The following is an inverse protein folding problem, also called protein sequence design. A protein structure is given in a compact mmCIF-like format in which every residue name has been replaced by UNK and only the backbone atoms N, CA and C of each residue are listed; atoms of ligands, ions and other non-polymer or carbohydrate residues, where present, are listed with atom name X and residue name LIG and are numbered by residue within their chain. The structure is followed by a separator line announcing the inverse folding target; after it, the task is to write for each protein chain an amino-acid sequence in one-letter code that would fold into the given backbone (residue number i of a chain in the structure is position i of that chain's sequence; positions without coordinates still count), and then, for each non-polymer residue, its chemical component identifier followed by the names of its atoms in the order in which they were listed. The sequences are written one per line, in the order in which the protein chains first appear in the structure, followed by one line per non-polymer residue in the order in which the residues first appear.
data_IF_033824669430
#
_entry.id   IF_033824669430
#
_cell.length_a   1.000
_cell.length_b   1.000
_cell.length_c   1.000
_cell.angle_alpha   90.00
_cell.angle_beta   90.00
_cell.angle_gamma   90.00
#
_symmetry.space_group_name_H-M   'P 1'
#
loop_
_entity.id
_entity.type
_entity.pdbx_description
1 polymer ?
#
# COMPACT_ATOMS: atom_id res chain seq x y z
N UNK A 1 23.35 -10.51 -42.58
CA UNK A 1 23.77 -9.28 -41.55
C UNK A 1 23.13 -8.44 -41.10
N UNK A 2 21.80 -8.14 -41.62
CA UNK A 2 20.69 -7.02 -41.15
C UNK A 2 19.82 -7.94 -39.83
N UNK A 3 19.80 -9.05 -39.94
CA UNK A 3 18.72 -9.65 -38.64
C UNK A 3 19.81 -9.80 -37.28
N UNK A 4 19.84 -9.23 -36.24
CA UNK A 4 20.44 -9.23 -35.28
C UNK A 4 19.80 -10.23 -34.43
N UNK A 5 20.74 -11.25 -34.06
CA UNK A 5 20.74 -12.52 -33.55
C UNK A 5 20.58 -11.94 -31.94
N UNK A 6 21.11 -11.21 -31.32
CA UNK A 6 21.30 -10.84 -29.69
C UNK A 6 19.93 -10.04 -29.69
N UNK A 7 19.02 -9.55 -30.12
CA UNK A 7 17.96 -9.01 -30.23
C UNK A 7 16.79 -9.68 -28.81
N UNK A 8 16.86 -11.14 -29.53
CA UNK A 8 15.95 -12.14 -28.53
C UNK A 8 16.50 -12.18 -26.99
N UNK A 9 17.78 -12.07 -26.77
CA UNK A 9 18.40 -12.07 -25.49
C UNK A 9 18.45 -10.53 -24.67
N UNK A 10 18.38 -9.10 -25.46
CA UNK A 10 18.51 -7.92 -25.10
C UNK A 10 17.34 -7.75 -23.81
N UNK A 11 16.33 -8.08 -24.17
CA UNK A 11 15.48 -7.86 -23.24
C UNK A 11 15.10 -8.56 -22.19
N UNK A 12 15.06 -9.92 -22.04
CA UNK A 12 15.15 -11.27 -21.46
C UNK A 12 15.94 -11.31 -20.61
N UNK A 13 17.36 -11.10 -20.80
CA UNK A 13 18.59 -11.00 -20.01
C UNK A 13 18.39 -9.63 -18.65
N UNK A 14 18.36 -8.41 -19.22
CA UNK A 14 17.96 -7.55 -18.22
C UNK A 14 16.78 -7.52 -17.43
N UNK A 15 15.72 -8.26 -17.81
CA UNK A 15 14.84 -8.35 -17.16
C UNK A 15 15.04 -9.67 -15.52
N UNK A 16 15.46 -10.28 -16.32
CA UNK A 16 15.92 -11.46 -15.38
C UNK A 16 17.36 -11.01 -14.27
N UNK A 17 17.84 -10.48 -15.06
CA UNK A 17 18.76 -9.59 -13.90
C UNK A 17 18.61 -8.71 -12.63
N UNK A 18 17.56 -7.32 -13.36
CA UNK A 18 16.97 -6.59 -13.14
C UNK A 18 15.94 -7.37 -11.74
N UNK A 19 15.17 -8.39 -11.67
CA UNK A 19 14.20 -9.21 -11.03
C UNK A 19 14.95 -9.98 -10.23
N UNK A 20 15.79 -10.27 -10.12
CA UNK A 20 17.23 -11.00 -8.90
C UNK A 20 17.59 -10.25 -8.32
N UNK A 21 17.84 -8.81 -8.95
CA UNK A 21 18.22 -7.63 -8.34
C UNK A 21 17.57 -7.30 -7.28
N UNK A 22 16.23 -7.13 -7.61
CA UNK A 22 15.02 -6.38 -7.04
C UNK A 22 14.63 -7.67 -5.71
N UNK A 23 14.52 -8.64 -6.09
CA UNK A 23 14.66 -9.65 -4.73
C UNK A 23 15.26 -9.41 -3.50
N UNK A 24 16.58 -9.37 -3.94
CA UNK A 24 17.86 -9.10 -2.72
C UNK A 24 17.60 -7.72 -2.55
N UNK A 25 16.53 -7.33 -2.56
CA UNK A 25 15.76 -5.38 -1.73
C UNK A 25 15.02 -5.81 -1.22
N UNK A 26 13.83 -6.91 -1.32
CA UNK A 26 12.89 -7.17 -0.56
C UNK A 26 11.57 -6.66 -1.48
N UNK A 27 11.91 -6.11 -3.15
CA UNK A 27 11.03 -6.24 -4.06
C UNK A 27 10.85 -7.15 -5.26
N UNK A 28 9.36 -7.53 -4.99
CA UNK A 28 9.47 -9.07 -6.32
C UNK A 28 8.17 -8.11 -7.24
N UNK A 29 9.06 -8.43 -8.05
CA UNK A 29 8.05 -8.27 -9.68
C UNK A 29 7.49 -9.51 -10.33
N UNK A 30 5.76 -9.41 -10.15
CA UNK A 30 5.35 -10.75 -11.04
C UNK A 30 5.08 -10.59 -12.62
N UNK A 31 5.55 -9.12 -12.87
CA UNK A 31 5.65 -9.33 -14.39
C UNK A 31 6.68 -8.64 -14.65
N UNK A 32 7.26 -8.52 -16.55
CA UNK A 32 8.09 -7.55 -17.08
C UNK A 32 7.46 -6.43 -17.20
N UNK A 33 5.90 -5.99 -17.56
CA UNK A 33 5.19 -5.42 -17.55
C UNK A 33 5.42 -4.03 -16.19
N UNK A 34 5.30 -4.65 -15.25
CA UNK A 34 5.74 -3.64 -14.00
C UNK A 34 6.67 -3.58 -13.58
N UNK A 35 7.80 -4.16 -14.30
CA UNK A 35 9.41 -3.01 -14.57
C UNK A 35 9.29 -1.98 -15.35
N UNK A 36 8.06 -2.36 -16.61
CA UNK A 36 8.63 -0.99 -17.67
C UNK A 36 7.77 0.30 -16.81
N UNK A 37 6.59 -0.18 -16.22
CA UNK A 37 5.25 1.09 -16.06
C UNK A 37 5.83 1.79 -15.29
N UNK A 38 6.83 1.49 -14.04
CA UNK A 38 6.98 1.46 -12.55
C UNK A 38 7.83 3.37 -12.53
N UNK A 39 8.93 2.77 -14.00
CA UNK A 39 9.39 4.50 -13.90
C UNK A 39 8.58 5.35 -14.62
N UNK A 40 7.62 5.42 -14.99
CA UNK A 40 6.30 6.15 -15.67
C UNK A 40 5.17 7.11 -14.30
N UNK A 41 5.25 5.70 -13.41
CA UNK A 41 4.00 6.24 -12.31
C UNK A 41 4.44 7.27 -11.90
N UNK A 42 3.33 8.43 -11.99
CA UNK A 42 3.68 9.72 -11.30
C UNK A 42 2.49 10.19 -10.14
N UNK A 43 1.42 9.03 -10.04
CA UNK A 43 0.84 9.35 -9.14
C UNK A 43 0.83 7.73 -8.11
N UNK A 44 0.88 7.94 -7.01
CA UNK A 44 1.07 6.63 -6.17
C UNK A 44 -0.63 6.78 -4.67
N UNK A 45 -1.57 5.89 -5.13
CA UNK A 45 -2.27 6.04 -4.52
C UNK A 45 -2.14 5.17 -3.25
N UNK A 46 -1.89 5.12 -1.88
CA UNK A 46 -1.67 4.15 -0.81
C UNK A 46 -2.82 3.87 0.16
N UNK A 47 -3.58 2.47 0.16
CA UNK A 47 -3.57 2.19 1.65
C UNK A 47 -3.67 2.97 3.07
N UNK A 48 -4.40 3.65 4.12
CA UNK A 48 -4.22 4.14 5.23
C UNK A 48 -3.56 2.45 6.25
N UNK A 49 -4.72 1.55 6.50
CA UNK A 49 -4.57 0.68 7.07
C UNK A 49 -3.24 -0.05 7.10
N UNK A 50 -2.69 -0.71 7.62
CA UNK A 50 -1.24 -1.90 7.34
C UNK A 50 -0.30 -1.59 6.21
N UNK A 51 -0.53 -0.28 5.30
CA UNK A 51 0.24 -0.21 4.50
C UNK A 51 0.92 0.68 4.94
N UNK A 52 0.50 2.37 5.47
CA UNK A 52 1.06 3.88 6.13
C UNK A 52 0.89 3.24 7.50
N UNK A 53 -0.12 2.77 8.29
CA UNK A 53 0.13 2.18 9.41
C UNK A 53 0.46 0.72 9.46
N UNK A 54 0.62 0.30 11.09
CA UNK A 54 0.91 -1.03 11.53
C UNK A 54 0.14 -1.81 10.90
N UNK A 55 -0.98 -1.71 11.05
CA UNK A 55 -2.08 -2.94 11.03
C UNK A 55 -2.94 -3.56 12.27
N UNK A 56 -2.28 -2.82 12.90
CA UNK A 56 -2.56 -3.18 14.56
C UNK A 56 -2.80 -2.02 15.24
N UNK A 57 -4.43 -2.10 15.46
CA UNK A 57 -5.30 -1.20 16.60
C UNK A 57 -4.92 -1.21 17.32
N UNK A 58 -4.23 -0.34 18.16
CA UNK A 58 -4.09 -0.02 20.21
C UNK A 58 -4.80 0.90 20.81
N UNK A 59 -5.51 0.43 21.74
CA UNK A 59 -6.12 1.24 22.82
C UNK A 59 -5.34 2.37 23.30
N UNK A 60 -5.70 3.77 22.78
CA UNK A 60 -4.55 4.54 23.47
C UNK A 60 -5.16 5.61 24.38
N UNK A 61 -6.78 5.64 24.09
CA UNK A 61 -7.73 6.43 25.15
C UNK A 61 -8.78 6.36 25.65
N UNK A 62 -8.87 6.41 27.37
CA UNK A 62 -10.30 5.77 27.84
C UNK A 62 -10.76 7.06 28.62
N UNK A 63 -11.55 7.95 27.87
CA UNK A 63 -12.14 8.95 28.90
C UNK A 63 -13.38 8.62 29.43
N UNK A 64 -13.53 8.78 30.39
CA UNK A 64 -15.10 8.73 31.17
C UNK A 64 -15.52 10.10 31.13
N UNK A 65 -17.08 10.33 30.63
CA UNK A 65 -17.80 11.58 30.88
C UNK A 65 -18.31 11.68 31.93
N UNK A 66 -18.79 10.57 32.56
CA UNK A 66 -19.78 11.09 33.61
C UNK A 66 -18.84 10.38 35.19
N UNK A 67 -19.52 11.51 36.19
CA UNK A 67 -18.28 11.52 37.19
C UNK A 67 -18.62 10.65 37.66
N UNK A 68 -18.82 9.76 38.28
CA UNK A 68 -18.80 8.38 38.88
C UNK A 68 -18.81 7.37 38.25
N UNK A 69 -18.27 7.56 37.15
CA UNK A 69 -17.69 6.40 36.44
C UNK A 69 -15.82 6.26 36.20
N UNK A 70 -14.96 5.48 36.43
CA UNK A 70 -13.62 5.51 36.18
C UNK A 70 -13.61 4.79 34.95
N UNK A 71 -12.11 5.54 34.71
CA UNK A 71 -11.63 4.85 33.22
C UNK A 71 -11.39 3.00 33.39
N UNK A 72 -10.89 3.12 34.80
CA UNK A 72 -10.73 1.36 34.89
C UNK A 72 -12.17 0.94 34.55
N UNK A 73 -13.26 1.35 35.33
CA UNK A 73 -14.46 0.38 35.16
C UNK A 73 -14.80 0.65 33.83
N UNK A 74 -14.82 1.46 33.08
CA UNK A 74 -15.27 1.64 31.64
C UNK A 74 -14.68 1.05 30.63
N UNK A 75 -13.14 0.79 31.01
CA UNK A 75 -12.31 -0.35 30.42
C UNK A 75 -12.59 -1.93 30.57
N UNK A 76 -13.04 -1.87 31.88
CA UNK A 76 -13.54 -3.38 32.66
C UNK A 76 -15.12 -3.68 31.38
N UNK A 77 -15.59 -2.59 31.77
CA UNK A 77 -17.08 -2.90 31.14
C UNK A 77 -16.57 -3.09 29.23
N UNK A 78 -16.26 -1.92 28.84
CA UNK A 78 -15.77 -2.49 27.57
C UNK A 78 -15.10 -3.55 27.07
N UNK A 79 -14.02 -4.23 27.56
CA UNK A 79 -13.24 -4.83 27.15
C UNK A 79 -14.32 -6.54 27.59
N UNK A 80 -15.10 -6.52 28.26
CA UNK A 80 -15.84 -7.80 28.41
C UNK A 80 -16.95 -7.75 27.51
N UNK A 81 -17.54 -6.78 27.31
CA UNK A 81 -18.42 -6.66 25.92
C UNK A 81 -17.64 -7.18 24.76
N UNK A 82 -16.27 -6.96 24.34
CA UNK A 82 -15.86 -7.26 23.22
C UNK A 82 -14.61 -8.12 23.49
N UNK A 83 -14.73 -9.21 24.07
CA UNK A 83 -14.52 -10.35 24.42
C UNK A 83 -14.89 -11.08 23.50
N UNK A 84 -16.28 -11.00 23.00
CA UNK A 84 -17.02 -12.12 22.25
C UNK A 84 -17.18 -11.60 20.61
N UNK A 85 -16.36 -10.30 20.64
CA UNK A 85 -16.11 -9.84 19.28
C UNK A 85 -14.94 -10.54 18.50
N UNK A 86 -15.16 -10.60 17.09
CA UNK A 86 -14.19 -10.65 16.00
C UNK A 86 -13.43 -9.82 15.77
N UNK A 87 -14.13 -8.44 15.53
CA UNK A 87 -13.74 -7.06 14.98
C UNK A 87 -12.07 -6.52 15.58
N UNK A 88 -11.75 -6.14 14.92
CA UNK A 88 -10.23 -5.36 15.02
C UNK A 88 -9.84 -4.70 16.65
N UNK A 89 -10.94 -3.58 16.56
CA UNK A 89 -11.21 -2.93 17.34
C UNK A 89 -11.64 -3.58 18.53
N UNK A 90 -12.00 -4.14 18.23
CA UNK A 90 -12.44 -5.22 20.07
C UNK A 90 -11.22 -6.09 20.54
N UNK A 91 -10.54 -6.17 19.45
CA UNK A 91 -9.50 -7.35 20.08
C UNK A 91 -8.22 -6.19 20.74
N UNK A 92 -8.18 -5.20 20.56
CA UNK A 92 -7.03 -3.67 20.81
C UNK A 92 -7.64 -3.05 22.11
N UNK A 93 -9.08 -3.18 22.28
CA UNK A 93 -9.89 -3.00 23.56
C UNK A 93 -9.40 -4.18 24.46
N UNK A 94 -9.49 -5.38 24.42
CA UNK A 94 -9.23 -6.58 25.41
C UNK A 94 -7.88 -6.73 25.38
N UNK A 95 -6.88 -5.99 24.23
CA UNK A 95 -5.46 -5.98 24.90
C UNK A 95 -4.97 -5.05 25.42
N UNK A 96 -5.62 -3.88 25.60
CA UNK A 96 -5.50 -2.67 26.37
C UNK A 96 -5.89 -2.94 28.15
N UNK A 97 -7.18 -3.87 28.01
CA UNK A 97 -7.65 -4.16 29.48
C UNK A 97 -6.44 -5.04 29.86
N UNK A 98 -6.37 -6.34 29.50
CA UNK A 98 -4.88 -6.98 29.57
C UNK A 98 -3.79 -6.02 29.65
N UNK A 99 -3.37 -5.32 29.53
CA UNK A 99 -2.05 -4.76 29.32
C UNK A 99 -2.71 -3.83 30.65
N UNK A 100 -3.52 -3.31 30.69
CA UNK A 100 -3.62 -2.58 32.54
C UNK A 100 -4.06 -3.69 33.78
N UNK A 101 -4.01 -4.76 33.11
CA UNK A 101 -4.69 -6.04 34.20
C UNK A 101 -6.29 -5.51 35.12
N UNK A 102 -7.25 -4.73 33.89
CA UNK A 102 -8.69 -4.61 34.26
C UNK A 102 -9.18 -6.04 34.24
N UNK A 103 -10.15 -6.11 35.45
CA UNK A 103 -10.89 -7.16 35.68
C UNK A 103 -12.01 -7.66 34.11
N UNK A 104 -12.03 -8.67 33.92
CA UNK A 104 -12.72 -9.00 32.99
C UNK A 104 -13.96 -10.16 33.26
N UNK A 105 -15.43 -9.55 32.98
CA UNK A 105 -16.52 -10.58 33.51
C UNK A 105 -17.32 -11.15 32.50
N UNK A 106 -17.47 -11.85 32.69
CA UNK A 106 -18.98 -12.90 32.15
C UNK A 106 -19.81 -11.73 30.95
N UNK A 107 -20.19 -12.29 29.92
CA UNK A 107 -21.18 -11.59 28.87
C UNK A 107 -22.34 -12.27 29.12
N UNK A 108 -23.29 -11.89 28.76
CA UNK A 108 -24.74 -12.28 28.75
C UNK A 108 -25.46 -11.45 27.26
N UNK A 109 -25.98 -12.57 26.18
CA UNK A 109 -26.83 -11.53 25.64
C UNK A 109 -26.43 -10.76 24.54
N UNK A 110 -25.02 -11.53 23.99
CA UNK A 110 -24.14 -10.54 22.84
C UNK A 110 -24.85 -10.27 21.86
N UNK A 111 -25.00 -8.98 21.02
CA UNK A 111 -25.39 -8.74 20.13
C UNK A 111 -23.97 -7.60 19.30
N UNK A 112 -24.17 -8.52 17.54
CA UNK A 112 -23.15 -7.65 17.09
C UNK A 112 -24.12 -6.84 16.09
N UNK A 113 -23.82 -5.38 15.76
CA UNK A 113 -24.80 -4.96 14.56
C UNK A 113 -23.87 -4.33 13.55
N UNK A 114 -23.99 -4.89 12.42
CA UNK A 114 -22.78 -4.57 11.77
C UNK A 114 -23.18 -3.31 10.65
N UNK A 115 -22.14 -2.52 10.83
CA UNK A 115 -21.52 -1.34 10.80
C UNK A 115 -22.13 -0.29 11.70
N UNK A 116 -22.26 -0.60 12.90
CA UNK A 116 -22.53 0.72 13.91
C UNK A 116 -21.67 0.16 15.27
N UNK A 117 -21.62 -1.15 16.24
CA UNK A 117 -21.03 -1.48 17.05
C UNK A 117 -21.82 -3.13 17.49
N UNK A 118 -21.56 -3.12 18.82
CA UNK A 118 -21.95 -4.09 19.69
C UNK A 118 -22.75 -3.79 21.18
N UNK A 119 -23.59 -4.61 21.70
CA UNK A 119 -23.80 -4.63 23.21
C UNK A 119 -23.90 -6.06 23.87
N UNK A 120 -24.11 -5.67 25.39
CA UNK A 120 -23.89 -6.82 25.79
C UNK A 120 -24.76 -6.49 27.51
N UNK A 121 -25.05 -7.51 28.23
CA UNK A 121 -25.10 -6.81 29.61
C UNK A 121 -23.93 -7.72 30.22
N UNK A 122 -23.64 -6.73 31.30
CA UNK A 122 -22.20 -7.24 32.20
C UNK A 122 -22.40 -6.86 33.27
N UNK A 123 -22.75 -7.61 34.28
CA UNK A 123 -22.57 -7.64 35.63
C UNK A 123 -24.22 -6.91 35.72
N UNK A 124 -24.92 -7.69 34.89
CA UNK A 124 -26.46 -6.69 34.98
C UNK A 124 -27.02 -5.48 34.41
N UNK A 125 -26.06 -4.82 34.23
CA UNK A 125 -26.09 -3.47 33.31
C UNK A 125 -26.38 -3.72 31.71
N UNK A 126 -26.63 -2.90 30.90
CA UNK A 126 -26.90 -2.87 29.63
C UNK A 126 -25.63 -2.07 29.43
N UNK A 127 -24.55 -2.75 28.45
CA UNK A 127 -23.56 -1.70 27.57
C UNK A 127 -24.08 -2.05 26.48
N UNK A 128 -23.48 -1.02 25.52
CA UNK A 128 -23.02 -1.08 24.25
C UNK A 128 -21.80 -0.05 24.11
N UNK A 129 -21.33 -0.40 23.11
CA UNK A 129 -19.97 0.38 22.50
C UNK A 129 -20.27 0.26 20.85
N UNK A 130 -19.97 1.47 20.56
CA UNK A 130 -20.23 1.74 18.60
C UNK A 130 -20.09 3.02 18.10
N UNK A 131 -20.38 3.57 17.05
CA UNK A 131 -20.51 4.89 16.74
C UNK A 131 -21.86 5.33 16.93
N UNK A 132 -21.98 6.84 16.68
CA UNK A 132 -23.23 7.65 16.77
C UNK A 132 -24.36 7.15 16.63
N UNK A 133 -24.21 6.50 15.03
CA UNK A 133 -25.49 5.71 14.49
C UNK A 133 -26.11 4.87 15.88
N UNK A 134 -25.31 4.07 16.28
CA UNK A 134 -25.61 2.85 17.27
C UNK A 134 -26.46 3.71 18.88
N UNK A 135 -25.13 4.43 19.19
CA UNK A 135 -25.96 5.63 20.29
C UNK A 135 -27.78 6.01 20.03
N UNK A 136 -28.10 6.56 18.85
CA UNK A 136 -29.18 7.65 18.79
C UNK A 136 -30.13 6.21 18.22
N UNK A 137 -29.84 5.19 17.78
CA UNK A 137 -30.87 3.85 17.95
C UNK A 137 -31.54 3.49 18.93
N UNK A 138 -30.14 3.19 20.02
CA UNK A 138 -31.11 2.65 21.60
C UNK A 138 -31.22 3.57 22.58
N UNK A 139 -30.92 4.68 22.15
CA UNK A 139 -31.03 5.94 23.34
C UNK A 139 -31.18 7.43 23.27
N UNK A 140 -31.81 7.03 21.54
CA UNK A 140 -32.43 9.24 21.32
C UNK A 140 -31.89 9.84 21.99
N UNK A 141 -30.64 9.81 22.28
CA UNK A 141 -30.04 11.18 23.04
C UNK A 141 -29.60 12.03 21.92
N UNK A 142 -29.28 13.89 22.25
CA UNK A 142 -28.29 14.51 21.32
C UNK A 142 -27.03 13.69 21.88
N UNK A 143 -25.73 14.35 20.88
CA UNK A 143 -24.55 14.09 21.34
C UNK A 143 -23.88 15.43 22.04
N UNK A 144 -24.21 15.54 23.03
CA UNK A 144 -23.69 16.39 23.82
C UNK A 144 -22.32 16.16 23.91
N UNK A 145 -21.19 14.88 23.64
CA UNK A 145 -20.34 14.94 23.46
C UNK A 145 -19.29 14.79 22.31
N UNK A 146 -20.05 15.58 21.13
CA UNK A 146 -19.12 15.50 19.75
C UNK A 146 -18.28 16.55 19.93
N UNK A 147 -18.17 17.70 20.77
CA UNK A 147 -16.65 18.20 20.98
C UNK A 147 -15.57 17.07 21.47
N UNK A 148 -15.78 16.44 22.24
CA UNK A 148 -14.45 15.70 23.27
C UNK A 148 -14.28 14.57 21.71
N UNK A 149 -15.11 14.07 21.21
CA UNK A 149 -15.07 12.80 20.47
C UNK A 149 -14.46 13.82 19.36
N UNK A 150 -14.94 14.76 18.72
CA UNK A 150 -14.05 15.44 17.75
C UNK A 150 -12.42 15.57 17.66
N UNK A 151 -12.12 16.54 19.21
CA UNK A 151 -11.19 16.39 19.45
C UNK A 151 -9.93 15.11 19.80
N UNK A 152 -10.70 13.63 19.98
CA UNK A 152 -10.26 12.18 19.83
C UNK A 152 -10.01 12.36 18.50
N UNK A 153 -10.61 12.73 17.19
CA UNK A 153 -11.01 12.27 15.93
C UNK A 153 -9.71 12.80 15.38
N UNK A 154 -9.31 13.80 15.78
CA UNK A 154 -8.76 15.17 15.12
C UNK A 154 -7.52 14.86 15.70
N UNK A 155 -6.94 13.83 16.43
CA UNK A 155 -5.80 13.55 16.73
C UNK A 155 -5.61 12.22 16.04
N UNK A 156 -6.20 11.58 15.28
CA UNK A 156 -6.20 10.65 14.36
C UNK A 156 -7.10 9.37 14.91
N UNK A 157 -7.31 9.43 15.84
CA UNK A 157 -8.15 8.12 16.87
C UNK A 157 -9.66 8.08 15.98
N UNK A 158 -9.76 6.50 15.94
CA UNK A 158 -11.18 5.86 15.80
C UNK A 158 -11.29 5.92 17.22
N UNK A 159 -12.77 6.53 17.04
CA UNK A 159 -13.87 6.94 18.68
C UNK A 159 -14.80 6.31 18.46
N UNK A 160 -15.06 5.47 19.47
CA UNK A 160 -16.26 4.91 19.94
C UNK A 160 -16.89 5.03 21.19
N UNK A 161 -18.12 5.30 21.33
CA UNK A 161 -19.04 6.17 22.81
C UNK A 161 -18.94 4.81 23.53
N UNK A 162 -19.05 4.46 24.48
CA UNK A 162 -19.59 3.31 25.53
C UNK A 162 -20.94 3.99 26.29
N UNK A 163 -21.51 3.11 26.20
CA UNK A 163 -22.89 3.23 27.08
C UNK A 163 -23.46 2.63 28.41
N UNK A 164 -23.48 3.04 29.75
CA UNK A 164 -24.20 2.13 30.54
C UNK A 164 -25.71 2.28 30.90
N UNK A 165 -26.28 1.49 30.96
CA UNK A 165 -28.23 1.63 31.18
C UNK A 165 -28.17 2.53 29.94
N UNK A 166 -28.34 2.99 29.30
CA UNK A 166 -28.86 4.15 28.35
C UNK A 166 -27.95 5.30 28.16
N UNK A 167 -27.21 5.53 28.93
CA UNK A 167 -26.80 6.55 29.41
C UNK A 167 -25.04 6.63 28.30
N UNK A 168 -24.38 7.56 27.42
CA UNK A 168 -23.24 8.05 27.31
C UNK A 168 -22.29 7.74 28.55
N UNK A 169 -21.70 7.26 29.06
CA UNK A 169 -20.53 6.65 29.78
C UNK A 169 -18.91 7.35 29.69
N UNK A 170 -18.88 7.06 28.36
CA UNK A 170 -17.61 8.02 27.68
C UNK A 170 -16.75 7.50 26.44
N UNK A 171 -15.85 7.83 25.95
CA UNK A 171 -14.99 7.30 24.84
C UNK A 171 -14.14 6.78 24.93
N UNK A 172 -14.10 5.90 24.03
CA UNK A 172 -12.85 4.70 23.66
C UNK A 172 -12.09 5.44 22.27
N UNK A 173 -10.59 5.69 22.61
CA UNK A 173 -9.96 6.05 20.80
C UNK A 173 -9.36 4.74 20.86
N UNK A 174 -9.27 4.13 19.98
CA UNK A 174 -8.30 3.47 19.31
C UNK A 174 -7.55 3.93 17.89
N UNK A 175 -6.37 3.72 17.49
CA UNK A 175 -5.40 4.42 17.19
C UNK A 175 -4.62 3.15 16.09
N UNK A 176 -4.39 3.06 15.15
CA UNK A 176 -3.28 2.24 13.97
C UNK A 176 -1.95 2.92 14.69
N UNK A 177 -1.39 2.34 14.46
CA UNK A 177 -0.07 3.99 14.71
C UNK A 177 0.80 3.71 13.34
N UNK A 178 1.30 5.01 12.64
CA UNK A 178 1.65 4.84 11.69
C UNK A 178 3.32 4.29 11.74
N UNK A 179 3.69 3.61 10.82
CA UNK A 179 5.10 2.88 10.86
C UNK A 179 6.20 4.18 10.85
N UNK A 180 6.95 4.20 11.58
CA UNK A 180 8.31 5.06 11.71
C UNK A 180 8.57 5.10 10.48
N UNK A 181 8.98 4.49 9.70
CA UNK A 181 9.77 4.77 8.18
C UNK A 181 8.72 5.57 6.97
N UNK A 182 7.13 5.27 7.29
CA UNK A 182 6.69 6.62 6.76
C UNK A 182 6.54 7.22 6.22
N UNK A 183 6.82 8.19 7.21
CA UNK A 183 7.36 9.83 6.54
C UNK A 183 8.30 10.24 5.72
N UNK A 184 9.19 9.34 6.23
CA UNK A 184 10.10 9.71 5.33
C UNK A 184 10.54 9.27 4.40
N UNK A 185 9.42 7.82 3.82
CA UNK A 185 9.42 6.91 2.63
C UNK A 185 8.98 8.23 1.61
N UNK A 186 7.33 9.14 2.61
CA UNK A 186 6.87 10.17 1.55
C UNK A 186 7.20 10.99 0.89
N UNK A 187 8.43 11.17 2.15
CA UNK A 187 9.16 12.79 1.88
C UNK A 187 9.81 12.17 0.35
N UNK A 188 11.09 11.41 0.29
CA UNK A 188 11.31 10.51 -0.57
C UNK A 188 10.71 10.36 -2.09
N UNK A 189 9.45 9.41 -1.88
CA UNK A 189 8.98 9.63 -2.93
C UNK A 189 8.17 11.13 -3.85
N UNK A 190 7.56 12.16 -2.91
CA UNK A 190 7.71 13.32 -3.13
C UNK A 190 8.67 14.33 -3.67
N UNK A 191 9.90 14.13 -3.31
CA UNK A 191 11.25 14.46 -4.04
C UNK A 191 11.46 14.06 -5.03
N UNK A 192 10.99 12.90 -5.67
CA UNK A 192 11.26 12.11 -6.88
C UNK A 192 10.58 12.35 -8.23
N UNK A 193 9.50 13.55 -7.44
CA UNK A 193 7.92 13.74 -8.32
C UNK A 193 7.05 12.63 -8.36
N UNK A 194 6.80 12.10 -7.47
CA UNK A 194 5.20 11.42 -7.03
C UNK A 194 4.35 12.41 -6.11
N UNK A 195 3.23 12.33 -6.88
CA UNK A 195 2.42 13.02 -5.85
C UNK A 195 1.37 11.83 -4.93
N UNK A 196 1.74 11.73 -3.61
CA UNK A 196 0.86 10.42 -2.64
C UNK A 196 -0.16 10.88 -2.34
N UNK A 197 -1.22 10.39 -2.69
CA UNK A 197 -2.57 9.93 -2.42
C UNK A 197 -2.93 8.95 -1.23
N UNK A 198 -3.78 9.89 -0.16
CA UNK A 198 -4.09 8.70 0.66
C UNK A 198 -5.75 8.18 0.13
N UNK A 199 -6.38 7.27 0.48
CA UNK A 199 -7.38 6.47 0.83
C UNK A 199 -7.42 5.32 1.76
N UNK A 200 -8.78 5.81 1.92
CA UNK A 200 -9.42 5.28 3.48
C UNK A 200 -10.78 5.11 3.70
N UNK A 201 -11.22 4.39 4.08
CA UNK A 201 -12.71 3.79 4.69
C UNK A 201 -13.10 5.00 5.85
N UNK A 202 -11.62 5.24 6.70
CA UNK A 202 -12.34 6.58 7.90
C UNK A 202 -12.45 7.71 7.20
N UNK A 203 -12.95 8.37 8.34
CA UNK A 203 -13.76 9.55 8.29
C UNK A 203 -12.75 10.98 8.11
N UNK A 204 -13.51 11.68 7.27
CA UNK A 204 -12.87 12.70 6.69
C UNK A 204 -12.34 13.44 8.03
N UNK A 205 -12.16 13.45 9.06
CA UNK A 205 -11.69 14.52 10.22
C UNK A 205 -10.55 13.48 10.59
N UNK A 206 -10.62 12.11 11.08
CA UNK A 206 -9.47 11.27 11.04
C UNK A 206 -8.00 10.98 9.28
N UNK A 207 -8.65 10.80 8.58
CA UNK A 207 -7.96 10.90 7.54
C UNK A 207 -7.35 12.10 7.12
N UNK A 208 -7.68 13.79 7.59
CA UNK A 208 -6.94 14.52 7.18
C UNK A 208 -6.19 15.01 8.40
N UNK A 209 -6.09 14.65 9.29
CA UNK A 209 -5.44 14.23 10.21
C UNK A 209 -4.08 13.24 10.30
N UNK A 210 -4.32 12.31 9.69
CA UNK A 210 -2.89 11.33 9.69
C UNK A 210 -2.32 11.67 8.28
N UNK A 211 -3.29 12.17 7.18
CA UNK A 211 -2.29 12.88 5.97
C UNK A 211 -1.53 14.27 6.60
N UNK A 212 -1.97 14.83 7.29
CA UNK A 212 -1.44 16.18 7.35
C UNK A 212 -0.26 16.00 8.23
N UNK A 213 0.03 15.06 9.24
CA UNK A 213 1.17 14.31 10.05
C UNK A 213 2.10 13.96 9.24
N UNK A 214 1.67 13.56 8.52
CA UNK A 214 2.94 12.97 6.85
C UNK A 214 3.04 13.56 5.74
N UNK A 215 2.62 14.57 5.66
CA UNK A 215 2.58 15.35 4.58
C UNK A 215 2.44 15.25 3.24
N UNK A 216 0.82 14.25 2.74
CA UNK A 216 0.66 14.05 2.06
C UNK A 216 -0.21 15.17 0.81
N UNK A 217 -0.20 14.56 -0.43
CA UNK A 217 -0.50 15.64 -1.22
C UNK A 217 -2.07 15.76 -1.43
N UNK A 218 -2.42 14.66 -0.65
CA UNK A 218 -3.87 14.52 -0.72
C UNK A 218 -4.24 13.06 -0.17
N UNK A 219 -5.90 13.34 0.02
CA UNK A 219 -7.15 12.15 1.27
C UNK A 219 -7.83 11.88 0.09
N UNK A 220 -8.60 10.79 0.24
CA UNK A 220 -10.11 10.69 -0.05
C UNK A 220 -10.62 9.49 0.81
N UNK A 221 -11.72 10.34 1.66
CA UNK A 221 -11.96 9.64 2.84
C UNK A 221 -13.60 8.91 2.83
N UNK A 222 -14.12 8.42 4.01
CA UNK A 222 -15.40 7.79 3.71
C UNK A 222 -15.29 6.60 2.49
N UNK A 223 -14.20 6.16 1.84
CA UNK A 223 -14.21 5.15 0.71
C UNK A 223 -14.88 3.95 0.98
N UNK A 224 -15.38 3.46 0.50
CA UNK A 224 -16.24 1.86 0.37
C UNK A 224 -14.71 1.21 -0.46
N UNK A 225 -14.60 -0.19 0.22
CA UNK A 225 -13.94 -0.85 -0.82
C UNK A 225 -13.80 -1.10 -2.68
N UNK A 226 -15.28 -1.10 -2.97
CA UNK A 226 -15.66 -0.85 -4.40
C UNK A 226 -15.27 0.03 -4.90
N UNK A 227 -15.33 1.40 -4.00
CA UNK A 227 -15.05 2.74 -4.69
C UNK A 227 -13.33 3.02 -4.56
N UNK A 228 -12.59 2.37 -3.74
CA UNK A 228 -11.04 2.88 -3.92
C UNK A 228 -10.83 2.26 -5.54
N UNK A 229 -11.22 1.76 -6.48
CA UNK A 229 -10.87 1.00 -7.94
C UNK A 229 -11.10 2.21 -8.80
N UNK A 230 -12.81 2.98 -8.53
CA UNK A 230 -13.28 4.13 -8.98
C UNK A 230 -12.25 4.83 -8.90
N UNK A 231 -11.50 5.32 -7.93
CA UNK A 231 -10.90 6.79 -7.78
C UNK A 231 -9.36 6.47 -8.50
N UNK A 232 -8.81 4.78 -8.67
CA UNK A 232 -7.52 4.69 -9.36
C UNK A 232 -8.16 5.26 -11.08
N UNK A 233 -9.43 4.13 -11.27
CA UNK A 233 -10.04 5.08 -12.59
C UNK A 233 -10.11 6.20 -12.92
N UNK A 234 -10.64 7.11 -12.30
CA UNK A 234 -10.49 8.29 -11.73
C UNK A 234 -9.73 9.40 -12.08
N UNK A 235 -8.71 8.69 -11.44
CA UNK A 235 -7.20 9.43 -11.96
C UNK A 235 -6.36 9.07 -13.21
N UNK A 236 -6.65 8.03 -13.45
CA UNK A 236 -6.55 7.47 -14.84
C UNK A 236 -6.85 8.14 -15.83
N UNK A 237 -8.51 8.28 -15.75
CA UNK A 237 -9.22 8.81 -16.73
C UNK A 237 -8.46 10.90 -17.32
N UNK A 238 -8.21 10.89 -16.05
CA UNK A 238 -7.20 12.59 -15.88
C UNK A 238 -5.77 12.34 -16.70
N UNK A 239 -5.50 10.98 -16.95
CA UNK A 239 -3.97 10.71 -18.07
C UNK A 239 -2.56 10.64 -16.84
N UNK A 240 -3.44 10.27 -15.77
CA UNK A 240 -2.23 9.77 -14.48
C UNK A 240 -1.69 8.51 -15.04
N UNK A 241 -0.43 8.12 -14.75
CA UNK A 241 0.25 6.39 -14.66
C UNK A 241 0.20 6.30 -12.90
N UNK A 242 -1.28 5.67 -12.79
CA UNK A 242 -1.36 5.48 -10.98
C UNK A 242 -0.91 3.72 -10.77
N UNK A 243 0.03 4.34 -9.81
CA UNK A 243 0.29 3.11 -9.10
C UNK A 243 -0.64 3.27 -7.50
N UNK A 244 -1.07 1.63 -7.10
CA UNK A 244 -1.58 1.47 -6.14
C UNK A 244 -0.69 0.67 -4.69
N UNK A 245 -1.07 1.09 -3.43
CA UNK A 245 0.16 0.27 -2.56
C UNK A 245 -1.43 0.12 -1.65
N UNK A 246 -1.59 -1.37 -0.99
CA UNK A 246 -2.86 -1.50 -0.59
C UNK A 246 -2.01 -3.27 0.28
N UNK A 247 -2.40 -3.65 1.10
CA UNK A 247 -2.24 -4.80 2.16
C UNK A 247 -3.44 -6.15 1.96
N UNK A 248 -4.66 -5.45 2.16
CA UNK A 248 -5.96 -5.63 2.56
C UNK A 248 -6.76 -6.37 1.28
N UNK A 249 -7.23 -7.27 1.52
CA UNK A 249 -8.64 -8.27 0.72
C UNK A 249 -8.92 -7.09 -0.14
N UNK A 250 -9.42 -5.69 0.49
CA UNK A 250 -10.67 -5.19 0.41
C UNK A 250 -10.15 -3.89 -0.81
N UNK A 251 -8.35 -4.13 -0.73
CA UNK A 251 -7.59 -3.27 -2.03
C UNK A 251 -7.49 -3.88 -3.34
N UNK A 252 -7.69 -5.44 -3.27
CA UNK A 252 -7.08 -6.52 -5.02
C UNK A 252 -8.14 -5.43 -5.94
N UNK A 253 -9.24 -4.91 -5.66
CA UNK A 253 -10.15 -4.54 -6.68
C UNK A 253 -9.07 -3.58 -7.39
N UNK A 254 -8.33 -2.76 -6.57
CA UNK A 254 -7.53 -1.23 -6.84
C UNK A 254 -6.43 -1.39 -6.95
N UNK A 255 -5.57 -3.00 -6.33
CA UNK A 255 -4.36 -3.08 -6.95
C UNK A 255 -4.31 -3.81 -8.32
N UNK A 256 -5.70 -4.36 -8.36
CA UNK A 256 -5.92 -4.64 -10.37
C UNK A 256 -6.19 -3.67 -11.30
N UNK A 257 -7.02 -2.44 -10.40
CA UNK A 257 -7.08 -1.32 -11.66
C UNK A 257 -6.16 -0.77 -11.81
N UNK A 258 -5.06 -0.99 -10.60
CA UNK A 258 -3.68 0.08 -11.21
C UNK A 258 -2.98 -0.17 -12.40
N UNK A 259 -2.15 0.66 -12.96
CA UNK A 259 -0.79 1.05 -13.80
C UNK A 259 -0.08 -0.15 -13.26
N UNK A 260 0.39 -0.36 -11.80
CA UNK A 260 1.04 -1.05 -11.10
C UNK A 260 0.28 -1.03 -9.70
N UNK A 261 0.12 -2.48 -9.53
CA UNK A 261 -0.17 -2.61 -8.38
C UNK A 261 0.57 -3.43 -6.92
N UNK A 262 0.98 -2.69 -6.60
CA UNK A 262 1.84 -2.69 -4.91
C UNK A 262 1.56 -3.32 -3.72
N UNK A 263 1.51 -4.77 -3.46
CA UNK A 263 1.32 -5.82 -2.39
C UNK A 263 1.89 -5.11 -0.97
N UNK A 264 1.80 -4.90 0.25
CA UNK A 264 2.31 -5.26 1.24
C UNK A 264 2.38 -6.60 1.90
N UNK A 265 3.47 -7.20 1.66
CA UNK A 265 4.40 -8.65 2.37
C UNK A 265 3.70 -8.99 3.60
N UNK A 266 2.95 -8.23 4.09
CA UNK A 266 2.33 -8.37 5.27
C UNK A 266 1.05 -8.68 5.08
N UNK A 267 0.61 -8.50 4.08
CA UNK A 267 -0.61 -8.10 3.39
C UNK A 267 -1.54 -9.97 3.21
N UNK A 268 -2.88 -9.58 2.84
CA UNK A 268 -3.53 -10.77 2.60
C UNK A 268 -2.68 -11.67 0.86
N UNK A 269 -2.51 -13.08 0.99
CA UNK A 269 -2.81 -13.81 -0.04
C UNK A 269 -3.39 -13.19 -1.23
N UNK A 270 -5.00 -12.89 -1.35
CA UNK A 270 -5.78 -12.42 -2.28
C UNK A 270 -4.64 -10.88 -2.78
N UNK A 271 -4.30 -10.16 -1.75
CA UNK A 271 -3.60 -8.97 -2.26
C UNK A 271 -2.39 -9.11 -2.84
N UNK A 272 -1.82 -9.81 -2.44
CA UNK A 272 -0.41 -10.65 -3.05
C UNK A 272 -0.51 -10.92 -4.84
N UNK A 273 -1.71 -11.90 -4.54
CA UNK A 273 -2.10 -12.35 -5.96
C UNK A 273 -2.22 -11.08 -6.94
N UNK A 274 -3.10 -10.65 -6.50
CA UNK A 274 -3.84 -9.60 -7.37
C UNK A 274 -2.53 -8.10 -7.70
N UNK A 275 -1.77 -8.11 -6.85
CA UNK A 275 -0.30 -6.74 -7.29
C UNK A 275 0.52 -7.54 -8.00
N UNK A 276 1.51 -6.80 -9.08
CA UNK A 276 1.90 -6.77 -9.93
C UNK A 276 3.71 -6.89 -9.27
N UNK A 277 3.81 -6.15 -8.00
CA UNK A 277 5.00 -5.93 -7.17
C UNK A 277 4.44 -6.36 -5.85
N UNK A 278 5.62 -7.10 -5.12
CA UNK A 278 5.06 -7.22 -3.57
C UNK A 278 6.34 -6.97 -3.02
N UNK A 279 6.31 -5.80 -1.70
CA UNK A 279 6.91 -5.75 -0.81
C UNK A 279 7.37 -6.62 0.31
N UNK A 280 8.21 -7.69 0.48
CA UNK A 280 8.28 -8.45 1.37
C UNK A 280 8.36 -8.75 2.84
N UNK A 281 9.01 -6.77 2.88
CA UNK A 281 9.02 -6.55 4.71
C UNK A 281 7.83 -5.18 4.76
N UNK A 282 7.16 -5.25 4.17
CA UNK A 282 5.72 -4.52 4.61
C UNK A 282 5.88 -2.98 4.55
N UNK A 283 7.48 -2.06 3.69
CA UNK A 283 8.06 -1.06 3.63
C UNK A 283 7.90 -0.30 2.51
N UNK A 284 7.29 0.80 2.79
CA UNK A 284 6.88 1.99 1.70
C UNK A 284 8.40 2.34 0.80
N UNK A 285 9.36 2.36 1.77
CA UNK A 285 10.60 2.58 0.94
C UNK A 285 11.44 1.38 -0.08
N UNK A 286 10.81 0.42 -0.21
CA UNK A 286 10.16 -0.69 -1.05
C UNK A 286 10.02 0.01 -2.50
N UNK A 287 8.89 0.92 -2.92
CA UNK A 287 8.70 1.82 -3.98
C UNK A 287 9.51 2.47 -4.14
N UNK A 288 10.13 2.75 -3.82
CA UNK A 288 11.77 3.86 -4.50
C UNK A 288 12.51 2.96 -4.97
N UNK A 289 12.80 1.81 -4.35
CA UNK A 289 13.87 0.78 -4.54
C UNK A 289 13.21 0.08 -6.11
N UNK A 290 11.89 0.12 -6.09
CA UNK A 290 11.14 -0.27 -7.43
C UNK A 290 10.93 0.28 -8.74
N UNK A 291 11.22 2.04 -7.99
CA UNK A 291 10.96 2.73 -9.21
C UNK A 291 12.25 2.82 -9.55
N UNK A 292 13.09 3.06 -9.10
CA UNK A 292 15.07 3.44 -9.28
C UNK A 292 15.59 1.73 -9.98
N UNK A 293 14.78 0.92 -9.65
CA UNK A 293 14.99 -0.66 -10.40
C UNK A 293 14.65 -0.58 -11.55
N UNK A 294 13.55 0.19 -12.15
CA UNK A 294 12.93 0.03 -13.06
C UNK A 294 13.14 1.36 -14.26
N UNK A 295 13.81 2.11 -13.86
CA UNK A 295 14.60 3.04 -14.22
C UNK A 295 15.85 2.77 -14.52
N UNK A 296 16.94 2.19 -14.41
CA UNK A 296 18.10 0.97 -14.51
C UNK A 296 17.84 0.14 -15.40
N UNK A 297 16.60 -1.14 -15.18
CA UNK A 297 16.38 -1.59 -16.13
C UNK A 297 15.59 -1.71 -17.05
N UNK A 298 15.30 -0.72 -17.54
CA UNK A 298 14.57 0.00 -18.47
C UNK A 298 15.72 0.93 -19.39
N UNK A 299 16.81 1.53 -18.72
CA UNK A 299 18.05 2.16 -19.27
C UNK A 299 19.33 1.25 -19.99
N UNK A 300 19.19 0.24 -18.85
CA UNK A 300 20.21 -1.29 -19.51
C UNK A 300 19.35 -1.81 -20.75
N UNK A 301 17.80 -2.10 -20.54
CA UNK A 301 17.40 -2.13 -22.30
C UNK A 301 17.98 -1.53 -23.74
N UNK A 302 17.47 -0.20 -23.37
CA UNK A 302 17.67 0.56 -23.99
C UNK A 302 19.46 0.13 -25.07
N UNK A 303 20.07 0.55 -23.51
CA UNK A 303 21.70 0.00 -24.31
C UNK A 303 21.96 -1.58 -24.93
N UNK A 304 21.45 -2.47 -24.45
CA UNK A 304 21.57 -3.66 -25.25
C UNK A 304 20.71 -3.65 -26.49
N UNK A 305 19.54 -3.21 -26.49
CA UNK A 305 19.09 -2.89 -27.74
C UNK A 305 20.11 -2.33 -28.94
N UNK A 306 20.50 -1.16 -28.75
CA UNK A 306 21.36 -1.02 -28.90
C UNK A 306 23.19 -1.50 -29.41
N UNK A 307 23.27 -2.56 -28.41
CA UNK A 307 24.35 -3.22 -28.73
C UNK A 307 23.96 -4.10 -30.14
N UNK A 308 22.31 -4.65 -29.80
CA UNK A 308 22.22 -6.03 -30.67
C UNK A 308 21.96 -5.37 -31.90
N UNK A 309 21.81 -3.93 -32.43
CA UNK A 309 21.75 -3.86 -33.56
C UNK A 309 22.99 -2.71 -34.31
N UNK A 310 23.96 -2.27 -32.96
CA UNK A 310 25.00 -1.53 -33.89
C UNK A 310 25.92 -2.16 -35.15
N UNK A 311 26.39 -2.92 -34.61
CA UNK A 311 26.70 -4.28 -35.37
C UNK A 311 26.01 -4.40 -36.81
N UNK A 312 24.90 -4.86 -36.96
CA UNK A 312 24.32 -4.75 -38.09
C UNK A 312 24.29 -3.68 -38.69
N UNK A 313 23.94 -2.33 -38.13
CA UNK A 313 23.68 -1.00 -38.69
C UNK A 313 25.33 -0.93 -39.34
N UNK A 314 26.37 -1.17 -39.04
CA UNK A 314 27.61 -0.74 -39.82
C UNK A 314 27.54 -1.63 -41.19
N UNK A 315 27.58 -3.23 -40.48
CA UNK A 315 27.80 -4.91 -41.46
C UNK A 315 26.63 -4.38 -42.97
N UNK A 316 25.80 -3.64 -42.23
CA UNK A 316 24.74 -3.50 -43.66
C UNK A 316 25.11 -2.77 -45.56
N UNK A 317 25.17 -1.47 -44.81
CA UNK A 317 26.14 -0.69 -45.98
C UNK A 317 27.47 -1.25 -46.51
N UNK A 318 28.55 -1.94 -45.77
CA UNK A 318 29.66 -2.72 -46.17
C UNK A 318 28.97 -4.45 -46.96
N UNK A 319 27.62 -4.81 -46.33
CA UNK A 319 27.33 -5.88 -47.56
C UNK A 319 26.57 -5.13 -48.49
N UNK A 320 26.43 -4.04 -48.68
CA UNK A 320 25.52 -3.44 -50.29
C UNK A 320 26.75 -3.07 -50.98
N UNK A 321 27.93 -3.13 -50.16
CA UNK A 321 29.32 -2.75 -51.59
C UNK A 321 29.78 -1.44 -51.26
N UNK A 322 29.11 -0.32 -50.36
CA UNK A 322 30.15 0.84 -50.07
C UNK A 322 31.81 0.42 -49.90
N UNK A 323 32.21 -0.69 -49.11
CA UNK A 323 33.56 -0.62 -49.27
C UNK A 323 33.92 -1.64 -50.59
N UNK A 324 33.22 -1.86 -51.51
CA UNK A 324 33.68 -2.49 -53.14
C UNK A 324 34.58 -1.82 -53.82
N UNK A 325 34.02 -0.39 -54.34
CA UNK A 325 34.69 0.47 -54.74
C UNK A 325 36.40 0.85 -54.64
N UNK A 326 36.83 0.81 -52.77
CA UNK A 326 37.83 0.78 -52.96
C UNK A 326 38.89 -0.27 -52.36
N UNK A 327 38.29 -1.20 -51.51
CA UNK A 327 38.99 -1.90 -51.20
C UNK A 327 38.54 -3.77 -51.92
N UNK A 328 37.76 -3.32 -53.00
CA UNK A 328 37.48 -4.84 -53.65
C UNK A 328 36.65 -5.97 -53.12
N UNK A 329 36.53 -5.37 -51.65
CA UNK A 329 35.53 -6.35 -50.83
C UNK A 329 34.21 -6.38 -50.37
N UNK A 330 33.55 -7.26 -50.59
CA UNK A 330 32.27 -7.76 -49.93
C UNK A 330 32.27 -8.73 -48.75
N UNK A 331 31.00 -7.93 -47.66
CA UNK A 331 30.80 -8.37 -46.26
C UNK A 331 31.61 -10.28 -46.72
N UNK A 332 31.90 -10.79 -45.87
CA UNK A 332 32.52 -12.16 -45.89
C UNK A 332 31.61 -12.63 -44.65
N UNK A 333 31.18 -14.21 -44.45
CA UNK A 333 30.48 -15.02 -43.64
C UNK A 333 31.17 -14.46 -41.96
N UNK A 334 32.23 -14.80 -42.59
CA UNK A 334 33.11 -14.66 -41.00
C UNK A 334 33.03 -13.32 -40.63
N UNK A 335 33.21 -11.93 -41.18
CA UNK A 335 32.96 -10.86 -40.38
C UNK A 335 31.65 -10.78 -40.16
N UNK A 336 30.51 -11.21 -40.47
CA UNK A 336 29.24 -11.62 -40.54
C UNK A 336 29.27 -12.56 -38.82
N UNK A 337 29.54 -13.61 -38.91
CA UNK A 337 30.00 -14.19 -37.72
C UNK A 337 30.70 -13.53 -36.29
N UNK A 338 31.89 -12.97 -36.45
CA UNK A 338 32.40 -12.10 -35.57
C UNK A 338 31.62 -10.85 -35.10
N UNK A 339 30.87 -10.18 -35.88
CA UNK A 339 30.14 -9.22 -35.35
C UNK A 339 29.00 -9.71 -34.77
N UNK A 340 28.52 -10.70 -34.90
CA UNK A 340 27.26 -11.04 -34.65
C UNK A 340 27.65 -11.86 -32.88
N UNK A 341 28.77 -12.66 -32.88
CA UNK A 341 29.44 -12.77 -31.66
C UNK A 341 29.76 -11.34 -30.39
N UNK A 342 30.11 -10.34 -31.44
CA UNK A 342 30.63 -9.26 -30.46
C UNK A 342 29.25 -8.55 -30.13
N UNK A 343 28.54 -8.77 -30.86
CA UNK A 343 26.64 -7.82 -30.20
C UNK A 343 26.47 -8.91 -29.02
N UNK A 344 26.50 -10.14 -29.56
CA UNK A 344 25.76 -11.42 -28.12
C UNK A 344 26.90 -10.89 -26.52
N UNK A 345 27.94 -10.85 -26.99
CA UNK A 345 29.08 -10.83 -25.71
C UNK A 345 28.59 -9.11 -25.27
N UNK A 346 28.38 -8.10 -26.45
CA UNK A 346 28.38 -7.12 -25.59
C UNK A 346 27.02 -6.95 -24.51
N UNK A 347 25.87 -7.44 -25.36
CA UNK A 347 24.73 -7.63 -24.61
C UNK A 347 25.18 -8.14 -23.19
N UNK A 348 25.79 -9.26 -23.42
CA UNK A 348 25.58 -10.07 -21.88
C UNK A 348 26.24 -9.81 -20.51
N UNK A 349 27.77 -8.70 -21.26
CA UNK A 349 28.62 -7.70 -20.39
C UNK A 349 27.76 -6.52 -20.32
N UNK A 350 26.73 -6.41 -20.87
CA UNK A 350 26.10 -5.08 -20.11
C UNK A 350 25.12 -5.45 -19.43
N UNK A 351 24.12 -6.91 -19.64
CA UNK A 351 23.01 -6.91 -18.69
C UNK A 351 23.66 -7.42 -17.43
N UNK A 352 25.06 -7.82 -17.10
CA UNK A 352 25.13 -8.14 -15.82
C UNK A 352 26.20 -6.82 -15.28
N UNK A 353 26.11 -5.91 -15.77
CA UNK A 353 26.81 -4.87 -15.74
C UNK A 353 25.98 -4.50 -14.00
N UNK A 354 26.19 -4.04 -12.93
CA UNK A 354 25.61 -3.41 -11.36
C UNK A 354 24.71 -2.30 -11.48
#
# INVERSE_FOLDING_TARGET
IACPCALGLATPMSIMVGTGRAASFGVLFKNAEAIELMRKVDTLIVDKTGTLTLGKPKLVTVQPLLPDVTSDELLSLAASLEQSSEHPLAAAIVAGAKEAKAPLFTTTDFRSITGKGATARVQNKLIAIGNLALMKELFAEQDNYADEANSLRKDGKTVMYISIDGTIAGLLGVMDPIKETTASAIQTLRSHGLKVIMVTGDSKVTAQAVASKIDLDGFYADVLPQGKAEIVKKLQAEGKIVAMAGDGINDAPALAQAHVGIAMGTGTDIAMSSASITLVKGDLRGIMNARTLSEKTILNIKQNLFFAFIYNIIGVPIAAGVLYPFFGTLLSPMIAAAAMSFSSVSVIANSLRR
#
